data_IF_829728903487
#
_entry.id   IF_829728903487
#
_cell.length_a   1.000
_cell.length_b   1.000
_cell.length_c   1.000
_cell.angle_alpha   90.00
_cell.angle_beta   90.00
_cell.angle_gamma   90.00
#
_symmetry.space_group_name_H-M   'P 1'
#
loop_
_entity.id
_entity.type
_entity.pdbx_description
1 polymer ?
#
# COMPACT_ATOMS: atom_id res chain seq x y z
N UNK A 1 0.54 20.27 6.14
CA UNK A 1 -0.81 19.69 5.35
C UNK A 1 -0.87 19.98 4.06
N UNK A 2 -0.60 19.23 3.25
CA UNK A 2 -1.21 20.61 1.31
C UNK A 2 -2.77 20.48 1.52
N UNK A 3 -2.84 22.00 0.52
CA UNK A 3 -3.84 22.94 0.24
C UNK A 3 -4.63 21.96 -0.20
N UNK A 4 -6.04 21.94 0.21
CA UNK A 4 -6.81 21.35 -0.75
C UNK A 4 -7.65 22.02 -2.25
N UNK A 5 -7.25 21.05 -3.35
CA UNK A 5 -7.56 21.72 -4.75
C UNK A 5 -9.16 22.24 -4.89
N UNK A 6 -9.90 22.73 -5.34
CA UNK A 6 -11.14 23.06 -5.16
C UNK A 6 -11.21 23.46 -6.80
N UNK A 7 -12.33 22.44 -7.61
CA UNK A 7 -12.50 22.12 -8.73
C UNK A 7 -13.97 21.89 -9.41
N UNK A 8 -14.43 22.38 -10.27
CA UNK A 8 -15.46 21.82 -10.71
C UNK A 8 -15.82 20.64 -11.75
N UNK A 9 -16.57 19.51 -11.37
CA UNK A 9 -16.75 18.33 -12.26
C UNK A 9 -17.54 19.04 -13.70
N UNK A 10 -17.15 18.22 -14.82
CA UNK A 10 -18.29 18.21 -15.93
C UNK A 10 -19.79 18.09 -15.91
N UNK A 11 -20.48 17.90 -14.50
CA UNK A 11 -21.99 18.11 -14.13
C UNK A 11 -21.98 19.36 -13.42
N UNK A 12 -21.14 20.01 -13.59
CA UNK A 12 -21.47 21.96 -12.23
C UNK A 12 -21.20 21.25 -10.69
N UNK A 13 -20.67 19.94 -10.44
CA UNK A 13 -20.78 19.91 -9.01
C UNK A 13 -19.19 20.73 -8.37
N UNK A 14 -19.30 21.00 -7.42
CA UNK A 14 -17.81 21.25 -6.31
C UNK A 14 -17.13 20.37 -5.88
N UNK A 15 -15.92 19.78 -6.68
CA UNK A 15 -15.03 18.58 -5.86
C UNK A 15 -13.94 19.09 -5.46
N UNK A 16 -14.05 18.94 -4.26
CA UNK A 16 -12.83 18.95 -3.47
C UNK A 16 -11.47 17.86 -3.44
N UNK A 17 -10.63 18.27 -3.61
CA UNK A 17 -9.46 16.98 -3.99
C UNK A 17 -8.63 17.45 -2.56
N UNK A 18 -7.87 16.02 -2.18
CA UNK A 18 -7.15 16.57 -0.90
C UNK A 18 -5.93 15.36 -1.21
N UNK A 19 -4.81 16.24 -1.82
CA UNK A 19 -3.66 15.46 -1.82
C UNK A 19 -2.85 14.68 -0.51
N UNK A 20 -3.16 13.77 -0.04
CA UNK A 20 -2.76 13.50 1.11
C UNK A 20 -1.64 11.91 0.65
N UNK A 21 -0.56 11.85 1.51
CA UNK A 21 0.40 10.36 1.27
C UNK A 21 -0.78 9.33 1.32
N UNK A 22 -0.42 8.06 0.71
CA UNK A 22 -1.58 7.16 0.63
C UNK A 22 -1.04 6.50 2.31
N UNK A 23 0.46 6.58 2.45
CA UNK A 23 0.31 5.95 3.74
C UNK A 23 -0.19 6.74 5.24
N UNK A 24 -0.05 8.10 5.03
CA UNK A 24 -0.72 8.48 6.43
C UNK A 24 -2.02 9.18 6.09
N UNK A 25 -2.54 8.61 5.05
CA UNK A 25 -4.23 8.59 4.63
C UNK A 25 -4.83 7.03 5.21
N UNK A 26 -3.66 6.28 5.05
CA UNK A 26 -4.23 4.33 5.52
C UNK A 26 -4.01 4.28 7.25
N UNK A 27 -2.71 5.62 7.64
CA UNK A 27 -2.49 5.28 9.01
C UNK A 27 -4.05 5.94 9.63
N UNK A 28 -4.30 7.23 9.36
CA UNK A 28 -5.41 8.09 10.33
C UNK A 28 -6.70 6.91 9.88
N UNK A 29 -7.13 6.34 8.82
CA UNK A 29 -7.94 5.75 8.51
C UNK A 29 -8.00 4.42 9.43
N UNK A 30 -6.73 3.50 9.50
CA UNK A 30 -6.88 2.37 10.37
C UNK A 30 -6.79 2.89 12.04
N UNK A 31 -6.42 3.86 12.32
CA UNK A 31 -6.55 4.44 13.81
C UNK A 31 -8.03 4.64 14.07
N UNK A 32 -9.20 5.17 13.02
CA UNK A 32 -10.39 5.56 13.02
C UNK A 32 -10.98 4.10 12.97
N UNK A 33 -10.63 3.31 12.19
CA UNK A 33 -11.04 2.00 12.46
C UNK A 33 -10.82 1.20 13.89
N UNK A 34 -9.73 1.48 14.11
CA UNK A 34 -9.19 0.41 15.40
C UNK A 34 -10.45 1.40 16.88
N UNK A 35 -10.73 2.57 16.17
CA UNK A 35 -11.43 3.07 17.92
C UNK A 35 -12.98 2.23 17.36
N UNK A 36 -13.74 2.60 16.64
CA UNK A 36 -15.02 2.11 16.52
C UNK A 36 -14.63 0.24 16.76
N UNK A 37 -13.89 -0.20 16.57
CA UNK A 37 -13.67 -1.90 16.76
C UNK A 37 -13.66 -1.72 18.32
N UNK A 38 -13.02 -0.75 18.99
CA UNK A 38 -12.75 -0.92 20.74
C UNK A 38 -13.85 -0.37 21.32
N UNK A 39 -14.54 0.54 20.21
CA UNK A 39 -15.87 0.98 21.37
C UNK A 39 -16.90 -0.09 21.46
N UNK A 40 -16.93 -1.07 20.31
CA UNK A 40 -18.07 -1.90 19.51
C UNK A 40 -17.60 -2.94 20.90
N UNK A 41 -16.49 -3.77 21.29
CA UNK A 41 -15.59 -4.46 21.52
C UNK A 41 -15.18 -4.21 22.86
N UNK A 42 -15.30 -2.99 23.51
CA UNK A 42 -15.02 -2.86 24.63
C UNK A 42 -16.09 -3.53 25.57
N UNK A 43 -15.90 -4.25 26.55
CA UNK A 43 -16.70 -5.01 27.92
C UNK A 43 -18.06 -4.06 28.14
N UNK A 44 -19.09 -4.46 27.74
CA UNK A 44 -20.33 -3.23 27.87
C UNK A 44 -20.41 -2.53 26.65
N UNK A 45 -19.51 -2.44 25.45
CA UNK A 45 -19.96 -1.34 24.52
C UNK A 45 -20.84 -1.67 23.77
N UNK A 46 -21.31 -2.88 23.17
CA UNK A 46 -22.32 -3.50 22.65
C UNK A 46 -23.69 -3.16 23.36
N UNK A 47 -23.57 -3.39 24.95
CA UNK A 47 -24.67 -2.94 25.81
C UNK A 47 -24.92 -1.47 26.02
N UNK A 48 -23.98 -0.67 25.77
CA UNK A 48 -24.11 0.81 25.88
C UNK A 48 -24.31 1.55 24.20
N UNK A 49 -24.10 0.75 23.47
CA UNK A 49 -24.63 0.63 22.23
C UNK A 49 -26.59 0.45 21.93
N UNK A 50 -26.96 -0.55 22.58
CA UNK A 50 -27.77 -1.35 22.63
C UNK A 50 -28.95 -0.09 23.72
N UNK A 51 -28.31 1.04 24.25
CA UNK A 51 -29.20 2.12 25.06
C UNK A 51 -29.08 3.48 24.20
N UNK A 52 -28.72 3.20 23.20
CA UNK A 52 -28.63 4.42 22.36
C UNK A 52 -30.05 4.55 21.39
N UNK A 53 -30.15 5.98 21.33
CA UNK A 53 -32.01 5.95 20.95
C UNK A 53 -31.71 5.55 19.21
N UNK A 54 -32.79 5.16 18.47
CA UNK A 54 -32.65 4.34 17.60
C UNK A 54 -31.70 5.36 16.25
N UNK A 55 -32.54 6.58 16.13
CA UNK A 55 -31.97 7.49 15.18
C UNK A 55 -30.27 7.28 15.29
N UNK A 56 -29.73 7.16 16.26
CA UNK A 56 -27.79 7.38 16.42
C UNK A 56 -27.65 6.07 16.81
N UNK A 57 -28.24 4.63 16.66
CA UNK A 57 -27.69 4.03 16.49
C UNK A 57 -27.71 3.58 14.89
N UNK A 58 -28.83 4.18 13.78
CA UNK A 58 -28.67 4.06 12.76
C UNK A 58 -27.86 5.00 11.95
N UNK A 59 -27.66 6.19 12.81
CA UNK A 59 -26.28 6.89 12.41
C UNK A 59 -25.04 6.62 12.09
N UNK A 60 -24.88 5.71 13.64
CA UNK A 60 -23.61 5.00 13.81
C UNK A 60 -23.34 3.77 12.79
N UNK A 61 -24.12 3.26 12.70
CA UNK A 61 -24.20 2.08 11.62
C UNK A 61 -24.08 2.58 10.01
N UNK A 62 -24.65 3.79 10.04
CA UNK A 62 -24.27 4.10 8.57
C UNK A 62 -22.63 5.08 8.45
N UNK A 63 -22.32 5.58 9.47
CA UNK A 63 -21.16 5.62 9.77
C UNK A 63 -19.69 4.47 9.22
N UNK A 64 -20.26 3.76 10.17
CA UNK A 64 -19.16 2.39 9.77
C UNK A 64 -19.60 2.03 8.32
N UNK A 65 -21.07 1.69 7.88
CA UNK A 65 -20.97 1.41 5.97
C UNK A 65 -19.75 2.32 5.31
N UNK A 66 -20.40 3.80 5.64
CA UNK A 66 -19.71 4.59 4.81
C UNK A 66 -17.89 4.52 4.75
N UNK A 67 -17.68 4.29 5.91
CA UNK A 67 -15.90 4.25 6.07
C UNK A 67 -15.79 2.44 5.39
N UNK A 68 -16.69 1.43 5.44
CA UNK A 68 -16.14 0.29 4.59
C UNK A 68 -16.27 0.53 3.06
N UNK A 69 -17.79 1.13 2.66
CA UNK A 69 -17.76 1.68 1.43
C UNK A 69 -16.66 2.32 0.69
N UNK A 70 -16.28 3.03 1.51
CA UNK A 70 -14.96 4.15 1.00
C UNK A 70 -13.62 3.62 1.33
N UNK A 71 -13.27 2.35 1.88
CA UNK A 71 -12.27 1.61 2.00
C UNK A 71 -11.90 0.31 1.07
N UNK A 72 -12.91 -0.07 0.58
CA UNK A 72 -12.84 -1.45 -0.38
C UNK A 72 -12.02 -0.85 -1.61
N UNK A 73 -12.13 -0.23 -1.96
CA UNK A 73 -11.22 0.89 -3.31
C UNK A 73 -9.89 0.90 -2.91
N UNK A 74 -9.68 1.28 -1.65
CA UNK A 74 -8.56 1.62 -1.10
C UNK A 74 -7.96 0.51 -1.03
N UNK A 75 -8.47 -0.72 -0.06
CA UNK A 75 -7.88 -1.47 -0.09
C UNK A 75 -7.43 -2.60 -1.35
N UNK A 76 -8.76 -2.56 -2.62
CA UNK A 76 -8.34 -3.13 -3.30
C UNK A 76 -6.96 -2.48 -4.23
N UNK A 77 -6.80 -1.30 -4.60
CA UNK A 77 -6.03 -0.90 -4.75
C UNK A 77 -4.43 -1.17 -4.00
N UNK A 78 -4.42 -1.14 -3.09
CA UNK A 78 -3.61 -1.30 -2.05
C UNK A 78 -2.93 -3.02 -2.35
N UNK A 79 -3.68 -3.87 -2.79
CA UNK A 79 -3.55 -5.17 -3.05
C UNK A 79 -3.25 -5.67 -4.34
N UNK A 80 -3.59 -5.02 -5.36
CA UNK A 80 -2.94 -4.63 -6.69
C UNK A 80 -1.64 -4.35 -6.72
N UNK A 81 -1.40 -2.70 -6.22
CA UNK A 81 -0.39 -2.30 -6.07
C UNK A 81 1.33 -3.26 -5.20
N UNK A 82 0.63 -4.10 -4.03
CA UNK A 82 1.32 -4.85 -3.04
C UNK A 82 1.66 -6.65 -4.72
N UNK A 83 0.67 -6.63 -4.94
CA UNK A 83 1.16 -7.61 -5.98
C UNK A 83 2.00 -7.60 -6.84
N UNK A 84 1.73 -6.34 -7.42
CA UNK A 84 2.82 -5.86 -8.67
C UNK A 84 4.05 -5.18 -8.34
N UNK A 85 4.00 -4.50 -6.90
CA UNK A 85 5.17 -4.20 -6.34
C UNK A 85 6.10 -5.87 -6.37
N UNK A 86 5.44 -6.80 -5.68
CA UNK A 86 6.27 -7.79 -5.70
C UNK A 86 6.61 -8.63 -6.86
N UNK A 87 6.13 -8.61 -8.04
CA UNK A 87 6.13 -9.21 -9.01
C UNK A 87 7.47 -8.35 -9.57
N UNK A 88 7.20 -7.47 -9.88
CA UNK A 88 8.37 -6.33 -10.13
C UNK A 88 9.88 -6.46 -9.74
N UNK A 89 9.40 -6.82 -8.37
CA UNK A 89 11.12 -6.88 -7.51
C UNK A 89 11.56 -8.61 -7.65
N UNK A 90 10.46 -9.89 -7.77
CA UNK A 90 10.75 -10.68 -8.16
C UNK A 90 11.70 -11.08 -9.99
N UNK A 91 11.22 -10.33 -10.78
CA UNK A 91 11.57 -9.92 -12.28
C UNK A 91 12.54 -9.08 -12.25
N UNK A 92 12.73 -8.20 -11.52
CA UNK A 92 14.29 -7.23 -10.88
C UNK A 92 15.36 -8.87 -10.44
N UNK A 93 15.21 -8.96 -9.85
CA UNK A 93 16.21 -9.89 -8.82
C UNK A 93 16.75 -11.34 -9.52
N UNK A 94 15.39 -12.03 -10.30
CA UNK A 94 16.38 -12.81 -11.77
C UNK A 94 16.79 -12.17 -12.31
N UNK A 95 16.39 -10.72 -13.51
CA UNK A 95 17.26 -10.00 -14.18
C UNK A 95 18.76 -9.50 -13.76
N UNK A 96 18.88 -9.55 -12.41
CA UNK A 96 20.07 -9.55 -11.69
C UNK A 96 20.82 -10.60 -11.58
N UNK A 97 20.14 -11.83 -11.36
CA UNK A 97 20.63 -13.02 -11.31
C UNK A 97 21.31 -13.12 -12.76
N UNK A 98 20.73 -13.45 -13.52
CA UNK A 98 20.93 -13.47 -14.41
C UNK A 98 22.15 -12.69 -15.27
N UNK A 99 22.31 -11.21 -15.01
CA UNK A 99 23.17 -10.40 -15.18
C UNK A 99 24.84 -10.64 -14.45
N UNK A 100 24.40 -11.49 -13.27
CA UNK A 100 25.66 -11.88 -12.59
C UNK A 100 26.06 -13.01 -13.21
N UNK A 101 25.55 -14.16 -13.53
CA UNK A 101 25.77 -15.24 -13.97
C UNK A 101 26.47 -15.45 -15.70
N UNK A 102 25.72 -14.63 -16.53
CA UNK A 102 26.46 -13.91 -17.78
C UNK A 102 27.61 -12.94 -17.79
N UNK A 103 28.19 -12.80 -16.71
CA UNK A 103 29.76 -12.38 -16.41
C UNK A 103 30.75 -13.14 -16.75
N UNK A 104 31.07 -13.19 -18.15
CA UNK A 104 32.04 -14.26 -18.25
C UNK A 104 33.17 -13.89 -17.08
N UNK A 105 33.87 -15.08 -15.97
CA UNK A 105 35.06 -14.93 -15.20
C UNK A 105 35.92 -14.70 -16.72
N UNK A 106 36.95 -13.75 -16.51
CA UNK A 106 37.99 -13.64 -17.30
C UNK A 106 38.58 -14.55 -17.82
N UNK A 107 38.87 -15.08 -18.73
CA UNK A 107 39.53 -16.17 -19.36
C UNK A 107 40.98 -15.43 -19.34
N UNK A 108 41.92 -16.21 -17.92
CA UNK A 108 43.15 -16.35 -17.87
C UNK A 108 43.31 -16.98 -19.26
N UNK A 109 44.04 -15.97 -20.35
CA UNK A 109 45.04 -16.28 -21.28
C UNK A 109 46.02 -17.62 -20.88
N UNK A 110 46.51 -18.20 -21.36
CA UNK A 110 47.21 -19.13 -20.90
C UNK A 110 48.97 -18.62 -21.36
N UNK A 111 49.60 -17.78 -20.91
CA UNK A 111 50.99 -17.17 -21.05
C UNK A 111 51.84 -17.85 -22.11
N UNK A 112 52.53 -17.69 -22.92
CA UNK A 112 53.00 -18.45 -23.78
C UNK A 112 54.83 -18.71 -23.26
N UNK A 113 54.57 -20.16 -22.88
CA UNK A 113 56.28 -20.18 -22.39
C UNK A 113 57.20 -20.41 -22.97
N UNK A 114 57.90 -19.24 -23.05
CA UNK A 114 59.42 -19.31 -23.26
C UNK A 114 60.09 -19.80 -23.27
N UNK A 115 60.35 -21.04 -24.37
CA UNK A 115 61.19 -21.81 -24.35
C UNK A 115 62.70 -21.42 -24.67
N UNK A 116 63.13 -20.61 -24.05
CA UNK A 116 64.59 -19.77 -24.23
C UNK A 116 65.71 -19.67 -23.24
N UNK A 117 65.55 -20.99 -22.77
CA UNK A 117 67.13 -21.43 -21.89
C UNK A 117 67.13 -22.67 -21.18
N UNK A 118 67.93 -23.64 -22.14
CA UNK A 118 68.28 -24.75 -21.39
C UNK A 118 69.30 -25.15 -22.01
N UNK A 119 71.03 -24.65 -22.11
CA UNK A 119 71.82 -24.92 -22.74
C UNK A 119 72.72 -26.17 -22.01
#
# INVERSE_FOLDING_TARGET
>A
MNAPQISVDAQGNTVVSLSTPISEHCKSRARLLASLVNMVAAPGGFEQFSHFPDPMKRDILALMHSIVEEQLPGIEALEQHTAQSYYERGVNAAAEHYRKTDQPASIEMPQPLDYSQQR
#
